data_IF_176070649386
#
_entry.id   IF_176070649386
#
_cell.length_a   1.000
_cell.length_b   1.000
_cell.length_c   1.000
_cell.angle_alpha   90.00
_cell.angle_beta   90.00
_cell.angle_gamma   90.00
#
_symmetry.space_group_name_H-M   'P 1'
#
loop_
_entity.id
_entity.type
_entity.pdbx_description
1 polymer ?
#
# COMPACT_ATOMS: atom_id res chain seq x y z
N UNK A 1 -2.05 -1.53 -18.72
CA UNK A 1 -2.16 -0.17 -19.56
C UNK A 1 -3.22 0.80 -18.97
N UNK A 2 -4.47 -0.03 -19.38
CA UNK A 2 -5.92 0.76 -19.06
C UNK A 2 -6.11 1.08 -17.66
N UNK A 3 -6.13 0.32 -17.10
CA UNK A 3 -5.83 0.43 -15.23
C UNK A 3 -4.72 1.78 -14.90
N UNK A 4 -3.90 1.88 -15.33
CA UNK A 4 -2.56 3.18 -15.07
C UNK A 4 -3.34 4.18 -14.53
N UNK A 5 -2.89 4.80 -13.61
CA UNK A 5 -3.53 6.30 -13.46
C UNK A 5 -2.32 6.94 -12.21
N UNK A 6 -1.39 7.94 -12.77
CA UNK A 6 0.07 8.36 -12.34
C UNK A 6 0.22 8.87 -11.35
N UNK A 7 -1.24 9.40 -11.04
CA UNK A 7 -1.73 10.15 -9.77
C UNK A 7 -1.74 9.23 -8.58
N UNK A 8 -2.61 8.19 -9.08
CA UNK A 8 -2.09 6.57 -8.12
C UNK A 8 -1.80 5.91 -7.61
N UNK A 9 -0.41 5.89 -8.96
CA UNK A 9 0.62 4.89 -8.23
C UNK A 9 1.59 5.46 -7.79
N UNK A 10 2.39 4.02 -6.91
CA UNK A 10 3.49 4.10 -6.64
C UNK A 10 5.04 4.15 -7.31
N UNK A 11 5.82 4.88 -6.78
CA UNK A 11 7.12 4.79 -8.40
C UNK A 11 8.58 3.84 -7.48
N UNK A 12 8.91 3.15 -8.32
CA UNK A 12 10.20 2.86 -7.83
C UNK A 12 11.39 3.72 -7.14
N UNK A 13 12.23 2.89 -6.24
CA UNK A 13 13.06 4.02 -5.49
C UNK A 13 12.58 5.29 -4.85
N UNK A 14 11.20 5.20 -4.71
CA UNK A 14 10.92 6.18 -3.59
C UNK A 14 9.71 5.68 -2.13
N UNK A 15 10.51 4.64 -1.59
CA UNK A 15 9.92 3.96 -0.38
C UNK A 15 9.40 3.15 -0.10
N UNK A 16 8.38 2.70 1.05
CA UNK A 16 7.93 1.53 1.03
C UNK A 16 5.93 2.16 0.93
N UNK A 17 4.98 1.62 -0.22
CA UNK A 17 3.92 1.93 -0.60
C UNK A 17 2.59 1.58 0.24
N UNK A 18 2.19 2.79 0.74
CA UNK A 18 0.78 2.58 1.72
C UNK A 18 -0.58 2.42 0.50
N UNK A 19 -1.46 1.73 0.53
CA UNK A 19 -2.54 1.48 0.59
C UNK A 19 -3.48 1.71 1.28
N UNK A 20 -3.77 2.69 1.25
CA UNK A 20 -4.84 3.54 2.20
C UNK A 20 -6.47 2.53 2.01
N UNK A 21 -6.50 2.30 0.46
CA UNK A 21 -8.25 1.65 0.28
C UNK A 21 -7.47 0.52 -0.83
N UNK A 22 -8.21 -0.87 -0.90
CA UNK A 22 -7.87 -1.83 -1.82
C UNK A 22 -9.45 -2.22 -1.86
N UNK A 23 -9.25 -2.90 -2.80
CA UNK A 23 -10.94 -3.23 -3.62
C UNK A 23 -10.84 -3.26 -4.97
N UNK A 24 -11.77 -3.39 -6.00
CA UNK A 24 -12.19 -3.65 -7.65
C UNK A 24 -13.63 -3.43 -7.96
N UNK A 25 -13.75 -2.58 -9.47
CA UNK A 25 -14.78 -2.86 -9.77
C UNK A 25 -16.30 -2.42 -8.43
N UNK A 26 -16.42 -1.05 -8.08
CA UNK A 26 -17.42 -0.56 -7.09
C UNK A 26 -17.06 -0.90 -5.78
N UNK A 27 -15.79 -1.24 -5.70
CA UNK A 27 -15.19 -1.84 -3.93
C UNK A 27 -15.92 -2.77 -3.17
N UNK A 28 -17.11 -3.69 -3.85
CA UNK A 28 -16.86 -5.13 -3.10
C UNK A 28 -15.48 -5.59 -2.55
N UNK A 29 -16.31 -5.67 -1.07
CA UNK A 29 -15.29 -6.60 -0.33
C UNK A 29 -13.96 -5.78 -0.20
N UNK A 30 -14.14 -4.47 -0.17
CA UNK A 30 -12.61 -3.54 -0.10
C UNK A 30 -12.20 -3.50 1.89
N UNK A 31 -11.41 -2.83 1.41
CA UNK A 31 -10.97 -2.39 3.05
C UNK A 31 -10.51 -0.96 2.39
N UNK A 32 -11.05 0.17 3.74
CA UNK A 32 -10.91 1.43 3.40
C UNK A 32 -10.07 1.81 4.90
N UNK A 33 -8.62 2.32 4.87
CA UNK A 33 -7.99 2.43 6.21
C UNK A 33 -8.44 3.66 6.77
N UNK A 34 -8.82 3.98 8.36
CA UNK A 34 -9.49 5.63 9.06
C UNK A 34 -8.62 6.61 8.53
N UNK A 35 -9.16 7.74 8.45
CA UNK A 35 -7.87 9.06 8.40
C UNK A 35 -6.88 8.48 9.65
N UNK A 36 -7.06 8.50 11.28
CA UNK A 36 -7.43 8.28 11.98
C UNK A 36 -6.05 7.22 12.25
N UNK A 37 -6.34 6.19 12.29
CA UNK A 37 -5.01 5.13 12.06
C UNK A 37 -3.86 5.66 10.50
N UNK A 38 -4.37 6.38 9.65
CA UNK A 38 -3.11 6.76 8.69
C UNK A 38 -2.66 7.68 9.17
N UNK A 39 -3.16 8.05 9.81
CA UNK A 39 -2.64 9.62 10.61
C UNK A 39 -1.48 8.86 11.73
N UNK A 40 -1.59 8.09 12.46
CA UNK A 40 -0.93 7.09 13.52
C UNK A 40 0.51 6.17 12.44
N UNK A 41 -0.07 5.71 11.61
CA UNK A 41 0.96 5.45 10.43
C UNK A 41 1.98 6.70 9.99
N UNK A 42 1.35 7.55 9.55
CA UNK A 42 2.54 8.51 9.01
C UNK A 42 3.15 8.85 10.10
N UNK A 43 2.79 9.16 11.81
CA UNK A 43 3.71 10.20 12.66
C UNK A 43 4.55 8.91 12.30
N UNK A 44 4.35 7.16 12.68
CA UNK A 44 5.52 6.33 13.33
C UNK A 44 6.58 6.44 12.40
N UNK A 45 6.28 6.16 11.09
CA UNK A 45 7.51 6.55 9.77
C UNK A 45 7.98 7.78 9.55
N UNK A 46 7.78 8.83 10.18
CA UNK A 46 8.04 9.82 10.15
C UNK A 46 9.12 10.14 11.13
N UNK A 47 8.93 9.99 12.22
CA UNK A 47 9.04 9.77 13.51
C UNK A 47 10.67 8.35 13.69
N UNK A 48 10.65 7.81 13.05
CA UNK A 48 11.76 6.65 12.55
C UNK A 48 12.44 6.72 11.29
N UNK A 49 12.19 7.76 10.81
CA UNK A 49 12.97 8.17 9.52
C UNK A 49 12.83 6.96 7.87
N UNK A 50 11.92 6.62 8.21
CA UNK A 50 11.07 5.87 6.94
C UNK A 50 10.90 6.96 5.88
N UNK A 51 11.56 6.47 4.70
CA UNK A 51 10.62 6.95 3.33
C UNK A 51 9.46 6.13 3.41
N UNK A 52 8.03 6.45 2.47
CA UNK A 52 7.06 6.03 2.19
C UNK A 52 6.68 7.08 1.29
N UNK A 53 5.58 6.31 0.57
CA UNK A 53 4.56 6.90 -0.36
C UNK A 53 3.10 6.64 -0.16
N UNK A 54 2.45 7.05 -0.88
CA UNK A 54 0.86 6.25 -0.38
C UNK A 54 0.74 6.02 -2.48
N UNK A 55 -0.48 5.31 -2.62
CA UNK A 55 -0.58 5.01 -3.81
C UNK A 55 -1.76 3.84 -4.06
N UNK A 56 -2.56 3.58 -5.27
CA UNK A 56 -3.65 2.79 -5.52
C UNK A 56 -2.99 1.96 -5.94
N UNK A 57 -3.93 0.95 -6.54
CA UNK A 57 -3.48 0.10 -7.65
C UNK A 57 -3.76 -0.16 -8.31
N UNK A 58 -3.62 1.41 -9.48
CA UNK A 58 -4.13 2.24 -10.40
C UNK A 58 -5.44 3.22 -10.39
N UNK A 59 -6.21 2.95 -11.34
CA UNK A 59 -7.93 3.68 -11.65
C UNK A 59 -8.46 3.57 -10.71
N UNK A 60 -8.68 4.29 -9.44
CA UNK A 60 -9.61 3.58 -8.81
C UNK A 60 -11.16 3.21 -9.44
N UNK A 61 -12.00 2.65 -8.60
CA UNK A 61 -13.17 1.88 -9.73
C UNK A 61 -12.82 0.45 -10.81
N UNK A 62 -11.68 0.50 -11.09
CA UNK A 62 -11.13 0.18 -12.45
C UNK A 62 -10.03 -1.15 -12.28
N UNK A 63 -8.95 -0.16 -11.71
CA UNK A 63 -7.62 -0.84 -11.15
C UNK A 63 -8.21 -1.56 -9.50
N UNK A 64 -7.27 -2.54 -8.92
CA UNK A 64 -6.79 -3.03 -7.89
C UNK A 64 -7.43 -4.47 -7.52
N UNK A 65 -7.11 -4.75 -6.77
CA UNK A 65 -7.69 -5.94 -6.33
C UNK A 65 -8.32 -5.95 -4.64
N UNK A 66 -8.69 -7.23 -4.12
CA UNK A 66 -9.03 -7.48 -2.46
C UNK A 66 -7.81 -7.81 -2.15
N UNK A 67 -6.93 -7.85 -0.62
CA UNK A 67 -6.11 -8.24 0.07
C UNK A 67 -7.08 -9.16 1.01
N UNK A 68 -5.98 -9.46 1.29
CA UNK A 68 -6.03 -10.33 3.17
C UNK A 68 -7.14 -9.02 4.05
N UNK A 69 -6.38 -7.88 4.07
CA UNK A 69 -6.87 -6.99 4.50
C UNK A 69 -8.73 -6.80 4.69
N UNK A 70 -9.73 -6.94 3.96
CA UNK A 70 -10.57 -6.66 3.77
C UNK A 70 -11.39 -8.10 5.02
N UNK A 71 -10.76 -9.20 5.01
CA UNK A 71 -11.37 -10.39 5.98
C UNK A 71 -10.83 -9.74 7.49
N UNK A 72 -9.54 -9.13 7.84
CA UNK A 72 -9.22 -8.62 8.75
C UNK A 72 -10.10 -7.73 9.26
N UNK A 73 -10.68 -6.36 8.37
CA UNK A 73 -11.07 -5.39 8.65
C UNK A 73 -12.22 -6.15 9.53
N UNK A 74 -13.41 -7.10 8.79
CA UNK A 74 -14.33 -7.46 9.54
C UNK A 74 -14.96 -7.67 10.33
N UNK A 75 -13.39 -8.23 11.01
CA UNK A 75 -13.17 -8.15 12.50
C UNK A 75 -12.99 -6.89 13.67
N UNK A 76 -13.07 -6.17 12.68
CA UNK A 76 -13.70 -4.51 13.25
C UNK A 76 -11.89 -4.19 13.92
N UNK A 77 -11.14 -4.49 13.11
CA UNK A 77 -9.26 -4.45 13.50
C UNK A 77 -9.15 -2.66 12.11
N UNK A 78 -8.48 -2.37 13.04
CA UNK A 78 -7.66 -1.05 11.82
C UNK A 78 -6.63 -2.15 11.20
N UNK A 79 -6.59 -2.03 10.02
CA UNK A 79 -5.89 -2.46 8.70
C UNK A 79 -5.22 -1.38 7.68
N UNK A 80 -4.41 -2.05 6.89
CA UNK A 80 -3.75 -1.05 5.90
C UNK A 80 -2.80 -2.24 5.47
N UNK A 81 -2.61 -1.83 3.69
CA UNK A 81 -1.65 -2.82 2.97
C UNK A 81 -0.44 -1.73 3.06
N UNK A 82 0.74 -2.38 3.39
CA UNK A 82 1.92 -1.74 2.96
C UNK A 82 2.78 -3.01 2.14
N UNK A 83 3.76 -2.30 1.09
CA UNK A 83 4.21 -3.22 0.17
C UNK A 83 5.32 -2.75 -0.33
N UNK A 84 5.91 -3.25 -1.52
CA UNK A 84 7.12 -2.51 -2.14
C UNK A 84 6.55 -1.94 -3.79
N UNK A 85 6.77 -1.12 -4.18
CA UNK A 85 6.01 -1.02 -5.96
C UNK A 85 6.87 -2.14 -6.56
N UNK A 86 6.54 -2.82 -7.45
CA UNK A 86 6.37 -3.57 -8.37
C UNK A 86 6.24 -3.09 -9.79
N UNK A 87 7.00 -3.26 -11.01
CA UNK A 87 7.17 -3.40 -12.20
C UNK A 87 6.16 -5.04 -12.55
N UNK A 88 5.78 -5.12 -13.59
CA UNK A 88 5.22 -5.77 -14.06
C UNK A 88 4.62 -7.45 -13.09
N UNK A 89 3.98 -6.63 -11.62
CA UNK A 89 3.06 -7.46 -11.16
C UNK A 89 2.57 -8.68 -11.63
N UNK A 90 2.58 -9.79 -11.45
CA UNK A 90 1.92 -10.90 -11.89
C UNK A 90 2.43 -11.69 -13.01
N UNK A 91 3.31 -11.21 -13.62
CA UNK A 91 4.41 -12.12 -14.54
C UNK A 91 5.34 -12.80 -14.56
N UNK A 92 5.89 -13.50 -14.58
CA UNK A 92 7.25 -14.13 -15.13
C UNK A 92 8.30 -13.85 -14.06
N UNK A 93 8.59 -12.30 -14.96
CA UNK A 93 9.69 -11.30 -14.37
C UNK A 93 8.70 -10.24 -13.37
N UNK A 94 9.24 -10.11 -12.32
CA UNK A 94 8.79 -8.99 -11.65
C UNK A 94 9.79 -8.13 -11.67
N UNK A 95 9.76 -6.86 -11.36
CA UNK A 95 11.16 -5.81 -10.72
C UNK A 95 10.27 -4.95 -9.61
N UNK A 96 11.42 -5.07 -8.29
CA UNK A 96 11.54 -4.08 -7.07
C UNK A 96 13.11 -3.47 -7.30
N UNK A 97 12.34 -2.56 -6.24
CA UNK A 97 14.01 -1.46 -5.94
C UNK A 97 14.17 -2.25 -4.50
N UNK A 98 16.09 -2.70 -4.65
CA UNK A 98 15.85 -3.18 -2.98
C UNK A 98 16.03 -1.59 -1.89
N UNK A 99 16.21 -0.27 -2.50
CA UNK A 99 16.50 0.59 -1.63
C UNK A 99 14.77 0.56 -0.73
N UNK A 100 13.74 0.20 -1.84
CA UNK A 100 11.93 -0.03 -0.92
C UNK A 100 12.21 -1.38 -0.64
N UNK A 101 12.31 -2.19 -0.77
CA UNK A 101 12.56 -3.35 0.46
C UNK A 101 13.51 -3.42 1.58
N UNK A 102 14.08 -2.17 1.68
CA UNK A 102 14.79 -1.86 2.56
C UNK A 102 13.45 -0.64 3.76
N UNK A 103 13.74 0.29 3.16
CA UNK A 103 12.64 0.83 3.54
C UNK A 103 10.94 -0.04 4.24
N UNK A 104 10.57 -0.76 3.71
CA UNK A 104 9.76 -1.69 3.91
C UNK A 104 9.99 -2.30 5.25
N UNK A 105 11.47 -2.90 5.26
CA UNK A 105 12.15 -3.24 6.25
C UNK A 105 12.01 -2.65 7.34
N UNK A 106 12.24 -1.09 7.19
CA UNK A 106 12.20 -0.33 8.28
C UNK A 106 11.19 0.35 8.93
N UNK A 107 10.02 0.06 8.14
CA UNK A 107 8.36 0.84 8.07
C UNK A 107 7.82 -0.98 9.42
N UNK A 108 8.06 -1.75 8.74
CA UNK A 108 7.56 -3.12 10.12
C UNK A 108 8.29 -2.74 11.38
N UNK A 109 9.42 -2.65 10.90
CA UNK A 109 10.30 -2.39 12.61
C UNK A 109 9.62 -1.30 13.47
N UNK A 110 9.50 -0.21 12.42
CA UNK A 110 8.61 0.72 13.45
C UNK A 110 7.69 0.51 14.01
N UNK A 111 6.82 -0.08 13.13
CA UNK A 111 5.33 -0.40 13.56
C UNK A 111 5.34 -1.55 14.45
N UNK A 112 5.94 -2.57 14.89
CA UNK A 112 6.12 -3.39 15.57
C UNK A 112 6.52 -2.95 17.15
N UNK A 113 6.86 -1.97 17.16
CA UNK A 113 8.11 -1.48 18.19
C UNK A 113 7.32 -0.94 19.41
#
# INVERSE_FOLDING_TARGET
KDVCEPLNSTYLSCGAGITKFTGSRGKGGSNDASAEFMGEIRKIFSENGVIWQTGELGKVDVGGGGTVAKFIAKMNIDTVDIGVPVISMHSPYEVISKADLYELYLAVRAFVK
#
